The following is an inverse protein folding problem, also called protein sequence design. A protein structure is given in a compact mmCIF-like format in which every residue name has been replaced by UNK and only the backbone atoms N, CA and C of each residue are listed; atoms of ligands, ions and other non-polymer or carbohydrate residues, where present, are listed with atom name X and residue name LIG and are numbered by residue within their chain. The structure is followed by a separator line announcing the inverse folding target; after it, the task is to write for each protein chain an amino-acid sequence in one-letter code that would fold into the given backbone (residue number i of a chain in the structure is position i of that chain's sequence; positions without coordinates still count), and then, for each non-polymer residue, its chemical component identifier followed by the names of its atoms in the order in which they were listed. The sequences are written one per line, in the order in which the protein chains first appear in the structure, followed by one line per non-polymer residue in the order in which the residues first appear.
data_IF_141754376778
#
_entry.id   IF_141754376778
#
_cell.length_a   1.000
_cell.length_b   1.000
_cell.length_c   1.000
_cell.angle_alpha   90.00
_cell.angle_beta   90.00
_cell.angle_gamma   90.00
#
_symmetry.space_group_name_H-M   'P 1'
#
loop_
_entity.id
_entity.type
_entity.pdbx_description
1 polymer ?
#
# COMPACT_ATOMS: atom_id res chain seq x y z
N UNK A 1 -2.59 -18.95 -13.35
CA UNK A 1 -1.60 -18.76 -13.11
C UNK A 1 -2.16 -18.69 -11.04
N UNK A 2 -1.18 -19.39 -10.13
CA UNK A 2 -1.85 -19.21 -8.93
C UNK A 2 -1.40 -17.94 -8.71
N UNK A 3 -2.33 -17.37 -7.69
CA UNK A 3 -2.72 -16.11 -7.28
C UNK A 3 -1.91 -16.19 -6.11
N UNK A 4 -0.58 -15.15 -5.84
CA UNK A 4 -0.12 -14.84 -4.49
C UNK A 4 -0.98 -15.26 -3.85
N UNK A 5 -0.94 -15.21 -2.44
CA UNK A 5 -2.02 -15.19 -1.19
C UNK A 5 -2.38 -13.94 -1.00
N UNK A 6 -3.15 -12.75 -0.21
CA UNK A 6 -3.48 -11.84 0.26
C UNK A 6 -2.69 -10.94 1.27
N UNK A 7 -1.56 -12.13 1.73
CA UNK A 7 -0.46 -11.84 2.66
C UNK A 7 0.76 -11.28 2.07
N UNK A 8 1.22 -12.33 0.72
CA UNK A 8 2.33 -11.51 0.59
C UNK A 8 2.45 -10.36 -0.44
N UNK A 9 0.61 -10.19 -1.03
CA UNK A 9 0.64 -8.76 -1.88
C UNK A 9 0.37 -7.55 -0.50
N UNK A 10 0.11 -7.69 0.63
CA UNK A 10 0.57 -7.08 1.53
C UNK A 10 1.75 -6.87 1.87
N UNK A 11 2.76 -7.76 2.21
CA UNK A 11 4.09 -7.60 2.42
C UNK A 11 4.47 -6.43 1.19
N UNK A 12 4.49 -7.24 0.36
CA UNK A 12 4.79 -6.24 -1.40
C UNK A 12 4.38 -4.88 -0.98
N UNK A 13 2.88 -4.44 -0.48
CA UNK A 13 2.38 -3.10 -0.55
C UNK A 13 3.11 -2.47 0.62
N UNK A 14 3.72 -3.40 1.67
CA UNK A 14 4.21 -2.68 2.87
C UNK A 14 6.20 -1.56 2.39
N UNK A 15 6.50 -3.23 1.64
CA UNK A 15 7.76 -2.39 1.12
C UNK A 15 7.66 -1.05 0.37
N UNK A 16 6.89 -1.40 -0.91
CA UNK A 16 6.90 -0.30 -1.63
C UNK A 16 6.55 1.03 -1.27
N UNK A 17 5.72 1.26 -0.24
CA UNK A 17 5.45 2.25 0.49
C UNK A 17 6.57 2.49 1.27
N UNK A 18 7.26 1.37 1.84
CA UNK A 18 8.44 2.31 2.46
C UNK A 18 9.57 2.49 1.95
N UNK A 19 9.71 2.22 0.93
CA UNK A 19 10.79 2.23 -0.78
C UNK A 19 10.59 3.86 -1.26
N UNK A 20 8.90 4.08 -1.22
CA UNK A 20 8.98 5.38 -1.29
C UNK A 20 9.20 6.36 -0.34
N UNK A 21 9.01 6.16 0.92
CA UNK A 21 9.65 7.01 2.17
C UNK A 21 11.22 7.22 1.90
N UNK A 22 11.75 6.20 1.89
CA UNK A 22 13.41 6.85 1.55
C UNK A 22 13.57 7.81 0.56
N UNK A 23 12.68 7.90 -0.31
CA UNK A 23 13.31 9.18 -1.63
C UNK A 23 12.58 10.37 -1.80
N UNK A 24 13.23 11.81 -2.34
CA UNK A 24 12.75 12.91 -1.43
C UNK A 24 11.43 12.82 -2.04
N UNK A 25 10.30 12.77 -1.27
CA UNK A 25 8.47 12.74 -1.57
C UNK A 25 8.17 14.42 -0.78
N UNK A 26 7.39 14.97 -1.28
CA UNK A 26 6.59 15.90 -1.18
C UNK A 26 6.41 15.75 0.38
N UNK A 27 5.66 17.10 1.43
CA UNK A 27 5.74 16.86 2.70
C UNK A 27 4.37 16.42 3.09
N UNK A 28 3.46 17.16 1.90
CA UNK A 28 2.33 16.43 1.97
C UNK A 28 1.82 14.99 1.48
N UNK A 29 2.70 14.40 0.46
CA UNK A 29 2.44 13.06 -0.17
C UNK A 29 3.08 12.31 1.06
N UNK A 30 4.20 12.50 1.63
CA UNK A 30 4.75 12.21 2.61
C UNK A 30 4.11 11.43 3.96
N UNK A 31 3.00 12.67 4.09
CA UNK A 31 2.23 12.34 5.05
C UNK A 31 0.83 11.40 5.02
N UNK A 32 0.57 11.28 3.99
CA UNK A 32 -0.47 10.06 3.23
C UNK A 32 0.00 8.61 3.34
N UNK A 33 1.29 8.60 2.78
CA UNK A 33 2.28 7.80 2.50
C UNK A 33 2.47 6.61 3.90
N UNK A 34 3.00 7.58 4.74
CA UNK A 34 3.39 6.80 5.66
C UNK A 34 2.08 6.08 6.78
N UNK A 35 0.97 7.33 6.84
CA UNK A 35 -0.05 6.40 7.09
C UNK A 35 -0.30 5.17 6.27
N UNK A 36 -0.22 5.10 5.46
CA UNK A 36 -0.70 3.83 4.38
C UNK A 36 0.10 2.61 4.75
N UNK A 37 1.51 2.75 4.68
CA UNK A 37 2.73 2.31 5.17
C UNK A 37 2.47 1.87 6.96
N UNK A 38 2.06 2.79 7.84
CA UNK A 38 1.88 1.74 8.51
C UNK A 38 0.84 1.40 9.20
N UNK A 39 -0.29 1.23 8.45
CA UNK A 39 -1.98 0.24 8.31
C UNK A 39 -1.37 -0.70 7.40
N UNK A 40 -0.84 -0.54 6.34
CA UNK A 40 -0.43 -1.78 5.77
C UNK A 40 0.66 -3.00 6.60
N UNK A 41 1.35 -2.28 7.40
CA UNK A 41 2.89 -2.56 8.41
C UNK A 41 1.67 -3.68 9.35
N UNK A 42 1.05 -3.21 9.80
CA UNK A 42 0.08 -3.47 11.04
C UNK A 42 -0.45 -4.80 10.71
N UNK A 43 -0.74 -5.26 9.24
CA UNK A 43 -1.39 -6.43 8.40
C UNK A 43 -0.19 -7.56 8.06
N UNK A 44 1.11 -7.22 8.28
CA UNK A 44 2.42 -8.05 7.89
C UNK A 44 2.10 -9.15 9.15
N UNK A 45 2.32 -10.56 8.52
CA UNK A 45 2.32 -11.43 9.17
C UNK A 45 0.50 -12.00 9.46
N UNK A 46 -0.41 -10.91 9.30
CA UNK A 46 -1.45 -11.69 9.64
C UNK A 46 -2.24 -12.20 8.80
N UNK A 47 -2.12 -13.41 8.47
CA UNK A 47 -2.60 -14.17 7.70
C UNK A 47 -3.93 -14.92 7.47
N UNK A 48 -5.03 -14.46 8.05
CA UNK A 48 -6.40 -15.48 8.34
C UNK A 48 -7.71 -14.10 8.61
N UNK A 49 -7.23 -13.05 8.64
CA UNK A 49 -9.00 -12.46 8.59
C UNK A 49 -9.05 -10.76 7.21
N UNK A 50 -9.54 -12.05 6.49
CA UNK A 50 -10.17 -11.60 5.27
C UNK A 50 -10.94 -10.08 5.28
N UNK A 51 -11.82 -10.52 6.29
CA UNK A 51 -12.71 -9.32 6.30
C UNK A 51 -12.02 -7.96 7.03
N UNK A 52 -10.79 -7.92 8.00
CA UNK A 52 -10.04 -7.28 8.53
C UNK A 52 -8.98 -6.97 7.30
N UNK A 53 -8.33 -7.35 6.55
CA UNK A 53 -7.24 -7.08 5.01
C UNK A 53 -8.06 -6.07 4.80
N UNK A 54 -9.19 -6.96 4.51
CA UNK A 54 -10.50 -5.93 3.28
C UNK A 54 -10.79 -4.30 4.00
N UNK A 55 -10.80 -4.17 5.32
CA UNK A 55 -11.24 -2.95 5.32
C UNK A 55 -10.11 -2.15 5.75
N UNK A 56 -8.74 -2.56 6.05
CA UNK A 56 -7.63 -1.74 6.45
C UNK A 56 -7.00 -1.50 5.00
N UNK A 57 -7.18 -2.41 3.75
CA UNK A 57 -6.60 -2.43 2.37
C UNK A 57 -7.83 -1.13 1.68
N UNK A 58 -8.98 -1.33 1.60
CA UNK A 58 -9.46 -0.28 1.29
C UNK A 58 -9.33 0.96 1.80
N UNK A 59 -8.96 1.37 3.46
CA UNK A 59 -8.44 2.31 3.91
C UNK A 59 -7.14 2.52 3.40
N UNK A 60 -6.09 2.03 3.26
CA UNK A 60 -4.82 2.19 2.55
C UNK A 60 -5.07 2.87 0.41
N UNK A 61 -5.96 2.37 0.40
CA UNK A 61 -6.49 2.75 -1.22
C UNK A 61 -7.33 4.24 -1.29
N UNK A 62 -8.02 4.61 -0.01
CA UNK A 62 -8.39 5.81 0.44
C UNK A 62 -6.68 6.92 0.65
N UNK A 63 -6.67 6.70 1.24
CA UNK A 63 -5.33 7.57 1.84
C UNK A 63 -4.09 7.96 0.53
N UNK A 64 -4.09 6.58 -0.45
CA UNK A 64 -3.46 6.94 -1.70
C UNK A 64 -3.77 7.44 -2.57
N UNK A 65 -5.21 7.84 -2.75
CA UNK A 65 -5.69 8.86 -3.45
C UNK A 65 -5.76 10.34 -3.29
N UNK A 66 -4.90 10.34 -2.07
CA UNK A 66 -4.72 11.68 -1.86
C UNK A 66 -3.54 12.10 -2.18
N UNK A 67 -2.46 11.43 -3.39
CA UNK A 67 -1.18 11.74 -3.69
C UNK A 67 -1.53 11.13 -5.23
N UNK A 68 -1.30 12.46 -5.77
CA UNK A 68 -1.06 12.21 -7.28
C UNK A 68 -0.03 11.75 -7.65
N UNK A 69 1.10 12.81 -7.05
CA UNK A 69 2.24 12.57 -7.24
C UNK A 69 3.55 13.14 -6.24
N UNK A 70 4.40 12.49 -6.23
CA UNK A 70 5.12 12.77 -5.02
C UNK A 70 6.20 13.22 -5.22
N UNK A 71 6.26 13.95 -6.50
CA UNK A 71 7.64 14.84 -7.14
C UNK A 71 8.91 14.52 -7.42
N UNK A 72 8.74 13.12 -7.21
CA UNK A 72 10.31 12.35 -7.28
C UNK A 72 9.97 10.68 -8.65
N UNK A 73 10.22 10.37 -9.61
CA UNK A 73 9.98 10.04 -10.36
C UNK A 73 10.13 8.58 -9.89
N UNK A 74 10.89 8.31 -9.25
CA UNK A 74 11.08 6.84 -8.82
C UNK A 74 10.34 6.66 -7.85
N UNK A 75 9.90 7.22 -6.74
CA UNK A 75 9.03 7.65 -5.86
C UNK A 75 7.44 7.58 -6.24
N UNK A 76 7.63 8.03 -7.47
CA UNK A 76 5.98 7.82 -8.44
C UNK A 76 5.59 6.72 -8.98
N UNK A 77 6.39 5.73 -8.98
CA UNK A 77 7.10 4.05 -9.44
C UNK A 77 6.58 3.58 -8.76
N UNK A 78 7.02 3.80 -6.92
CA UNK A 78 6.46 2.72 -6.25
C UNK A 78 5.36 3.31 -5.50
N UNK A 79 4.76 4.23 -5.82
CA UNK A 79 3.51 4.65 -5.56
C UNK A 79 2.51 4.08 -6.33
N UNK A 80 2.92 4.32 -8.23
CA UNK A 80 1.99 3.74 -8.32
C UNK A 80 2.05 1.75 -8.40
N UNK A 81 3.02 1.45 -7.75
CA UNK A 81 2.87 -0.14 -7.48
C UNK A 81 1.94 -0.80 -6.46
N UNK A 82 2.14 0.12 -5.10
CA UNK A 82 1.80 0.41 -3.91
C UNK A 82 0.11 0.54 -4.11
N UNK A 83 -0.75 1.51 -4.97
CA UNK A 83 -2.02 1.71 -5.78
C UNK A 83 -2.34 0.52 -6.43
N UNK A 84 -1.51 -0.53 -7.12
CA UNK A 84 -2.01 -1.45 -7.62
C UNK A 84 -2.38 -2.98 -6.78
N UNK A 85 -0.80 -3.09 -6.28
CA UNK A 85 -1.19 -3.62 -4.78
C UNK A 85 -2.13 -3.74 -4.09
N UNK A 86 -2.68 -2.96 -3.81
CA UNK A 86 -3.88 -2.04 -2.44
C UNK A 86 -4.93 -2.54 -3.22
N UNK A 87 -5.62 -2.61 -4.64
CA UNK A 87 -6.77 -2.76 -5.53
C UNK A 87 -6.26 -4.11 -5.76
N UNK A 88 -5.39 -4.93 -5.48
CA UNK A 88 -5.47 -6.28 -5.68
C UNK A 88 -6.02 -6.89 -4.62
N UNK A 89 -5.55 -6.78 -3.71
CA UNK A 89 -5.76 -7.04 -2.12
C UNK A 89 -7.03 -6.63 -1.88
N UNK A 90 -7.96 -5.78 -2.37
CA UNK A 90 -9.10 -5.34 -2.04
C UNK A 90 -9.78 -6.14 -3.06
N UNK A 91 -9.58 -6.83 -4.22
CA UNK A 91 -10.44 -7.60 -5.06
C UNK A 91 -10.29 -8.82 -4.68
N UNK A 92 -8.95 -9.30 -3.71
CA UNK A 92 -8.96 -10.89 -3.47
C UNK A 92 -9.73 -10.98 -1.92
N UNK A 93 -10.04 -9.91 -1.11
CA UNK A 93 -10.51 -9.99 0.34
C UNK A 93 -12.06 -9.79 0.24
N UNK A 94 -12.93 -9.20 -1.00
CA UNK A 94 -13.79 -8.90 -1.25
C UNK A 94 -15.00 -10.37 -1.01
#
# INVERSE_FOLDING_TARGET
MDKEPPAARVEQLHEELAATQELPVERTASRWIGEAEAVAGDLVGVDSDSDLVYRRVSHVVDLLANVDETGDDTADQHLAEAKRLAAEVVELTE
#
